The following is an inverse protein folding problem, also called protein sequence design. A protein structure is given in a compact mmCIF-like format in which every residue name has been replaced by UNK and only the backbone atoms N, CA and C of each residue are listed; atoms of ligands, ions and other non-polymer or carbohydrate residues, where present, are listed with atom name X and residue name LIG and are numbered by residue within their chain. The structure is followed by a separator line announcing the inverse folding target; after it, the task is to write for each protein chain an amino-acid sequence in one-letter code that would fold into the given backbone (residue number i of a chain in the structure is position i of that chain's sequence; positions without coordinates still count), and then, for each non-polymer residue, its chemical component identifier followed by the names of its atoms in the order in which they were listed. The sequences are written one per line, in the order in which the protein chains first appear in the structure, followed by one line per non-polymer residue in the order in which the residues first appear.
data_IF_460035487454
#
_entry.id   IF_460035487454
#
_cell.length_a   1.000
_cell.length_b   1.000
_cell.length_c   1.000
_cell.angle_alpha   90.00
_cell.angle_beta   90.00
_cell.angle_gamma   90.00
#
_symmetry.space_group_name_H-M   'P 1'
#
loop_
_entity.id
_entity.type
_entity.pdbx_description
1 polymer ?
#
# COMPACT_ATOMS: atom_id res chain seq x y z
N UNK A 1 15.23 3.94 -23.57
CA UNK A 1 14.74 4.58 -21.84
C UNK A 1 14.79 3.39 -21.19
N UNK A 2 15.34 2.94 -19.68
CA UNK A 2 14.86 2.21 -19.01
C UNK A 2 13.80 2.61 -18.44
N UNK A 3 13.10 1.30 -18.49
CA UNK A 3 11.46 1.47 -18.07
C UNK A 3 11.32 1.76 -16.22
N UNK A 4 11.21 3.48 -15.71
CA UNK A 4 11.17 3.76 -14.28
C UNK A 4 11.01 2.96 -13.39
N UNK A 5 11.67 2.56 -12.50
CA UNK A 5 11.26 1.43 -11.68
C UNK A 5 9.86 1.84 -10.61
N UNK A 6 9.09 1.03 -10.85
CA UNK A 6 7.65 1.18 -9.73
C UNK A 6 8.21 1.68 -8.33
N UNK A 7 7.45 3.00 -8.12
CA UNK A 7 7.25 3.41 -6.70
C UNK A 7 7.40 2.27 -5.59
N UNK A 8 8.79 2.68 -4.57
CA UNK A 8 9.13 1.96 -3.78
C UNK A 8 8.35 2.45 -2.03
N UNK A 9 8.16 1.60 -1.05
CA UNK A 9 7.84 1.68 0.60
C UNK A 9 8.63 0.53 0.96
N UNK A 10 9.20 1.80 1.69
CA UNK A 10 10.53 0.67 2.88
C UNK A 10 9.79 1.06 4.13
N UNK A 11 9.42 0.29 5.12
CA UNK A 11 8.53 0.47 6.15
C UNK A 11 9.68 -0.66 7.38
N UNK A 12 9.61 -0.22 8.45
CA UNK A 12 9.75 -0.79 9.84
C UNK A 12 8.48 -1.80 10.81
N UNK A 13 8.80 -2.35 10.24
CA UNK A 13 7.57 -3.69 11.62
C UNK A 13 8.25 -4.13 12.39
N UNK A 14 7.66 -5.20 13.42
CA UNK A 14 8.14 -5.78 14.28
C UNK A 14 8.35 -7.21 13.97
N UNK A 15 9.36 -7.91 14.66
CA UNK A 15 9.44 -9.13 14.21
C UNK A 15 8.40 -10.30 13.69
N UNK A 16 7.16 -9.79 15.05
CA UNK A 16 6.24 -10.79 14.91
C UNK A 16 5.30 -10.21 13.33
N UNK A 17 5.26 -9.08 13.85
CA UNK A 17 4.45 -8.85 12.38
C UNK A 17 5.21 -9.12 11.11
N UNK A 18 6.34 -9.23 10.80
CA UNK A 18 7.17 -9.96 9.77
C UNK A 18 6.81 -11.23 9.87
N UNK A 19 6.90 -12.18 10.81
CA UNK A 19 6.64 -13.40 10.51
C UNK A 19 5.17 -13.94 10.45
N UNK A 20 4.19 -13.12 11.01
CA UNK A 20 2.70 -13.18 10.69
C UNK A 20 2.51 -12.85 9.24
N UNK A 21 3.06 -12.08 8.59
CA UNK A 21 2.70 -11.53 7.64
C UNK A 21 3.28 -12.32 6.44
N UNK A 22 4.53 -12.97 6.71
CA UNK A 22 4.95 -13.99 5.69
C UNK A 22 4.36 -15.99 5.63
N UNK A 23 4.13 -15.87 6.74
CA UNK A 23 3.17 -17.05 6.86
C UNK A 23 1.76 -17.07 6.07
N UNK A 24 0.96 -15.99 6.59
CA UNK A 24 -0.52 -15.63 5.70
C UNK A 24 -0.32 -15.57 4.14
N UNK A 25 0.93 -15.15 3.51
CA UNK A 25 1.40 -14.67 2.31
C UNK A 25 1.59 -16.59 1.72
N UNK A 26 2.28 -16.94 2.74
CA UNK A 26 2.29 -18.81 2.12
C UNK A 26 1.22 -19.12 2.14
N UNK A 27 0.07 -19.27 3.32
CA UNK A 27 -1.24 -19.93 3.27
C UNK A 27 -2.15 -19.36 2.00
N UNK A 28 -2.08 -17.81 1.70
CA UNK A 28 -2.61 -17.74 0.23
C UNK A 28 -2.08 -17.78 -0.88
N UNK A 29 -0.99 -18.72 -0.77
CA UNK A 29 -0.39 -18.35 -1.89
C UNK A 29 -0.06 -17.33 -3.05
N UNK A 30 0.20 -16.39 -2.07
CA UNK A 30 0.67 -14.88 -2.14
C UNK A 30 1.43 -14.76 -1.95
N UNK A 31 2.50 -12.92 -2.66
CA UNK A 31 2.88 -12.21 -2.07
C UNK A 31 2.93 -11.28 -1.24
N UNK A 32 4.23 -11.24 -0.30
CA UNK A 32 3.98 -10.01 0.65
C UNK A 32 3.82 -8.60 -0.15
N UNK A 33 4.35 -8.24 -1.44
CA UNK A 33 4.40 -7.55 -2.11
C UNK A 33 2.55 -6.71 -2.44
N UNK A 34 1.74 -8.33 -2.82
CA UNK A 34 0.67 -8.38 -2.99
C UNK A 34 -0.31 -8.06 -1.69
N UNK A 35 -0.40 -8.86 -0.64
CA UNK A 35 -1.04 -8.31 0.33
C UNK A 35 -0.86 -7.16 0.79
N UNK A 36 0.56 -6.56 1.03
CA UNK A 36 0.48 -4.97 1.52
C UNK A 36 -0.08 -3.98 0.29
N UNK A 37 -0.03 -4.38 -0.57
CA UNK A 37 -1.25 -3.62 -1.75
C UNK A 37 -2.19 -3.66 -1.06
N UNK A 38 -2.92 -4.82 -1.41
CA UNK A 38 -4.28 -5.41 -0.90
C UNK A 38 -4.69 -4.39 -0.01
N UNK A 39 -3.66 -3.89 1.50
CA UNK A 39 -4.02 -3.47 2.46
C UNK A 39 -4.16 -2.43 2.34
N UNK A 40 -2.89 -1.36 1.51
CA UNK A 40 -3.68 0.00 1.36
C UNK A 40 -4.36 0.20 0.39
N UNK A 41 -4.98 -0.30 -0.43
CA UNK A 41 -5.83 -0.02 -1.30
C UNK A 41 -6.99 -0.30 -0.21
N UNK A 42 -7.70 -1.50 0.49
CA UNK A 42 -8.00 -1.19 1.82
C UNK A 42 -8.29 -0.45 2.58
N UNK A 43 -7.17 0.22 3.09
CA UNK A 43 -7.02 1.62 3.81
C UNK A 43 -7.60 2.86 3.28
N UNK A 44 -7.34 3.00 1.88
CA UNK A 44 -7.87 4.18 0.92
C UNK A 44 -9.15 4.45 0.62
N UNK A 45 -9.68 3.28 0.67
CA UNK A 45 -11.02 2.86 0.64
C UNK A 45 -12.09 3.73 1.34
N UNK A 46 -11.28 3.94 2.37
CA UNK A 46 -12.07 3.70 4.35
C UNK A 46 -12.79 5.30 3.92
N UNK A 47 -13.58 5.35 4.92
CA UNK A 47 -14.19 6.99 4.79
C UNK A 47 -13.51 7.97 5.42
N UNK A 48 -12.50 7.63 6.34
CA UNK A 48 -12.33 8.72 6.63
C UNK A 48 -10.70 9.11 5.78
N UNK A 49 -10.30 8.39 5.20
CA UNK A 49 -9.07 8.62 4.05
C UNK A 49 -9.69 8.84 2.91
N UNK A 50 -11.50 8.71 2.40
CA UNK A 50 -11.40 9.22 1.43
C UNK A 50 -12.20 10.62 1.68
N UNK A 51 -12.47 10.95 2.80
CA UNK A 51 -12.79 12.43 3.26
C UNK A 51 -11.49 13.43 3.40
N UNK A 52 -10.54 12.68 3.94
CA UNK A 52 -9.31 13.76 3.15
C UNK A 52 -8.99 13.67 2.01
N UNK A 53 -8.96 12.88 1.58
CA UNK A 53 -8.36 12.74 -0.44
C UNK A 53 -9.01 13.87 -0.75
N UNK A 54 -10.59 14.28 -0.44
CA UNK A 54 -11.74 15.25 -0.75
C UNK A 54 -11.38 16.42 -0.48
N UNK A 55 -10.71 16.84 1.36
CA UNK A 55 -10.90 17.61 1.66
C UNK A 55 -9.58 18.56 0.84
N UNK A 56 -8.66 18.09 0.44
CA UNK A 56 -7.55 18.40 0.51
C UNK A 56 -7.31 18.38 -1.40
N UNK A 57 -8.17 18.09 -2.58
CA UNK A 57 -8.49 17.37 -3.77
C UNK A 57 -6.76 17.00 -4.02
N UNK A 58 -6.65 15.64 -3.36
CA UNK A 58 -5.61 14.78 -3.49
C UNK A 58 -5.13 13.93 -4.29
N UNK A 59 -6.85 14.11 -4.62
CA UNK A 59 -6.94 12.83 -6.52
C UNK A 59 -6.57 14.04 -7.30
N UNK A 60 -5.85 14.90 -7.05
CA UNK A 60 -5.41 15.73 -8.34
C UNK A 60 -3.78 16.64 -8.04
N UNK A 61 -3.16 15.01 -7.57
CA UNK A 61 -1.82 15.57 -7.95
C UNK A 61 -0.61 15.46 -8.46
N UNK A 62 -1.50 14.33 -9.75
CA UNK A 62 -1.11 14.73 -10.92
C UNK A 62 -0.91 16.01 -11.60
N UNK A 63 -1.92 16.68 -11.33
CA UNK A 63 -1.82 17.88 -12.08
C UNK A 63 -0.26 19.00 -11.34
N UNK A 64 0.02 18.89 -10.71
CA UNK A 64 0.60 19.75 -9.52
C UNK A 64 2.23 19.13 -10.31
N UNK A 65 2.66 18.41 -10.83
CA UNK A 65 3.82 17.54 -11.33
C UNK A 65 4.01 18.34 -12.43
#
# INVERSE_FOLDING_TARGET
MPKPAKPQIRVYITEEKDRLLKAIAGIKDSSVNAIVNEAIDRWLDEAEQQEIVEKFNLDRLDEIG
#
